data_IF_937573795155
#
_entry.id   IF_937573795155
#
_cell.length_a   1.000
_cell.length_b   1.000
_cell.length_c   1.000
_cell.angle_alpha   90.00
_cell.angle_beta   90.00
_cell.angle_gamma   90.00
#
_symmetry.space_group_name_H-M   'P 1'
#
loop_
_entity.id
_entity.type
_entity.pdbx_description
1 polymer ?
#
# COMPACT_ATOMS: atom_id res chain seq x y z
N UNK A 1 50.08 14.99 68.59
CA UNK A 1 51.52 14.11 68.17
C UNK A 1 50.60 12.50 67.92
N UNK A 2 50.69 12.42 66.38
CA UNK A 2 50.75 11.21 65.63
C UNK A 2 49.93 11.24 64.74
N UNK A 3 51.66 11.10 63.39
CA UNK A 3 51.42 11.39 62.27
C UNK A 3 50.55 10.07 62.00
N UNK A 4 49.52 9.84 60.94
CA UNK A 4 49.07 8.96 59.55
C UNK A 4 49.13 9.26 58.08
N UNK A 5 49.91 8.25 58.35
CA UNK A 5 50.45 7.24 56.84
C UNK A 5 49.47 7.51 55.68
N UNK A 6 49.47 8.12 54.70
CA UNK A 6 48.33 8.06 53.26
C UNK A 6 48.59 6.09 52.77
N UNK A 7 47.60 5.76 52.31
CA UNK A 7 47.66 4.56 51.65
C UNK A 7 47.66 5.09 50.39
N UNK A 8 48.19 4.65 49.50
CA UNK A 8 48.80 4.43 48.23
C UNK A 8 47.13 3.97 47.58
N UNK A 9 46.31 4.61 46.80
CA UNK A 9 45.25 3.84 45.69
C UNK A 9 46.12 3.46 44.58
N UNK A 10 45.63 1.62 44.63
CA UNK A 10 46.55 1.28 43.02
C UNK A 10 45.56 1.38 41.93
N UNK A 11 46.36 1.41 40.69
CA UNK A 11 45.45 1.82 39.63
C UNK A 11 44.62 0.75 39.09
N UNK A 12 43.34 0.70 39.23
CA UNK A 12 42.31 0.28 38.35
C UNK A 12 42.15 0.20 37.06
N UNK A 13 42.96 -0.67 36.27
CA UNK A 13 42.96 -1.16 34.75
C UNK A 13 41.19 -1.18 33.91
N UNK A 14 40.84 0.11 33.77
CA UNK A 14 39.48 -0.21 33.06
C UNK A 14 40.11 -0.88 31.68
N UNK A 15 39.34 -2.04 31.16
CA UNK A 15 39.36 -2.62 30.83
C UNK A 15 37.96 -2.32 29.81
N UNK A 16 38.02 -1.62 29.20
CA UNK A 16 37.06 -1.21 27.76
C UNK A 16 36.63 -2.40 26.94
N UNK A 17 35.63 -2.84 27.31
CA UNK A 17 34.88 -3.92 26.82
C UNK A 17 34.87 -3.14 25.60
N UNK A 18 35.58 -3.91 24.62
CA UNK A 18 34.63 -3.34 22.86
C UNK A 18 33.33 -3.87 22.96
N UNK A 19 32.76 -2.83 22.67
CA UNK A 19 31.71 -2.56 22.18
C UNK A 19 31.75 -3.68 20.42
N UNK A 20 31.46 -4.78 20.68
CA UNK A 20 30.45 -5.35 19.80
C UNK A 20 30.11 -3.84 18.87
N UNK A 21 29.91 -3.73 17.59
CA UNK A 21 29.15 -3.37 16.76
C UNK A 21 28.25 -3.77 16.05
N UNK A 22 27.31 -3.50 17.37
CA UNK A 22 25.74 -3.31 16.44
C UNK A 22 25.48 -2.23 15.37
N UNK A 23 25.74 -2.99 14.15
CA UNK A 23 25.24 -2.02 13.13
C UNK A 23 23.68 -1.48 13.67
N UNK A 24 23.99 -0.26 14.24
CA UNK A 24 22.76 0.88 14.35
C UNK A 24 21.62 0.86 12.68
N UNK A 25 20.93 -0.15 12.79
CA UNK A 25 19.85 -0.41 11.67
C UNK A 25 19.17 1.17 11.88
N UNK A 26 19.92 1.98 11.06
CA UNK A 26 19.10 3.72 10.87
C UNK A 26 18.09 3.50 10.47
N UNK A 27 16.60 3.40 10.84
CA UNK A 27 15.20 3.46 10.78
C UNK A 27 14.29 2.53 11.62
N UNK A 28 12.90 3.16 11.90
CA UNK A 28 12.21 2.64 12.44
C UNK A 28 11.45 1.16 11.91
N UNK A 29 11.18 0.27 12.79
CA UNK A 29 10.07 -0.90 12.29
C UNK A 29 9.44 -0.89 12.74
N UNK A 30 7.87 -0.78 12.36
CA UNK A 30 6.73 -0.65 12.91
C UNK A 30 5.70 -1.52 12.21
N UNK A 31 5.07 -1.89 12.74
CA UNK A 31 4.20 -3.16 12.04
C UNK A 31 2.42 -2.54 12.43
N UNK A 32 1.36 -2.81 11.67
CA UNK A 32 0.05 -3.08 12.04
C UNK A 32 -0.89 -3.93 11.24
N UNK A 33 -1.30 -4.95 12.43
CA UNK A 33 -1.91 -5.67 12.29
C UNK A 33 -3.43 -5.83 12.16
N UNK A 34 -4.18 -5.86 11.81
CA UNK A 34 -5.70 -6.22 11.79
C UNK A 34 -6.19 -7.74 11.46
N UNK A 35 -7.36 -8.28 12.16
CA UNK A 35 -8.17 -9.27 12.11
C UNK A 35 -9.63 -8.92 12.06
N UNK A 36 -10.31 -8.97 11.27
CA UNK A 36 -11.92 -8.70 10.93
C UNK A 36 -12.43 -9.73 10.77
N UNK A 37 -13.76 -9.78 11.50
CA UNK A 37 -14.79 -10.93 11.45
C UNK A 37 -16.26 -10.08 11.32
N UNK A 38 -17.31 -11.04 10.72
CA UNK A 38 -18.59 -10.21 10.83
C UNK A 38 -19.19 -10.91 11.84
N UNK A 39 -19.67 -9.89 12.09
CA UNK A 39 -21.06 -9.71 13.03
C UNK A 39 -22.43 -9.72 13.03
N UNK A 40 -23.32 -10.60 12.88
CA UNK A 40 -24.35 -9.61 12.80
C UNK A 40 -24.63 -8.90 11.08
N UNK A 41 -25.03 -7.95 11.49
CA UNK A 41 -25.09 -6.94 9.96
C UNK A 41 -23.60 -6.48 9.93
N UNK A 42 -22.88 -6.05 11.08
CA UNK A 42 -21.63 -4.91 10.28
C UNK A 42 -20.13 -6.40 10.67
N UNK A 43 -19.22 -5.27 10.40
CA UNK A 43 -17.62 -6.27 10.17
C UNK A 43 -17.31 -5.53 11.89
N UNK A 44 -16.34 -6.02 12.30
CA UNK A 44 -15.89 -5.78 13.62
C UNK A 44 -13.93 -6.05 13.53
N UNK A 45 -13.48 -5.28 14.22
CA UNK A 45 -12.07 -5.13 14.12
C UNK A 45 -11.87 -6.14 15.57
N UNK A 46 -11.69 -7.52 15.64
CA UNK A 46 -11.91 -8.64 17.30
C UNK A 46 -10.17 -8.56 17.20
N UNK A 47 -9.03 -8.51 16.69
CA UNK A 47 -7.75 -8.27 17.31
C UNK A 47 -7.12 -6.93 16.23
N UNK A 48 -6.29 -6.42 17.24
CA UNK A 48 -5.21 -5.83 16.41
C UNK A 48 -4.03 -5.50 17.35
N UNK A 49 -3.05 -4.97 16.54
CA UNK A 49 -1.84 -4.74 17.21
C UNK A 49 -0.71 -3.49 16.54
N UNK A 50 -0.16 -2.64 17.02
CA UNK A 50 0.69 -2.22 16.36
C UNK A 50 1.80 -1.70 17.31
N UNK A 51 2.87 -0.91 16.55
CA UNK A 51 4.03 -0.73 16.64
C UNK A 51 4.31 0.33 16.05
N UNK A 52 5.19 1.80 16.90
CA UNK A 52 5.83 2.93 16.15
C UNK A 52 6.24 2.48 14.56
N UNK A 53 5.90 3.38 13.55
CA UNK A 53 5.33 4.56 13.70
C UNK A 53 3.80 4.66 13.34
N UNK A 54 3.03 3.31 13.23
CA UNK A 54 1.85 3.66 13.41
C UNK A 54 1.21 3.85 14.49
N UNK A 55 -0.03 4.09 14.45
CA UNK A 55 -1.08 4.07 15.29
C UNK A 55 -2.74 3.58 14.98
N UNK A 56 -3.14 3.09 16.42
CA UNK A 56 -4.49 2.09 15.65
C UNK A 56 -5.89 3.38 16.53
N UNK A 57 -6.88 3.12 15.65
CA UNK A 57 -8.04 3.22 15.77
C UNK A 57 -9.07 2.34 15.66
N UNK A 58 -9.92 2.66 16.63
CA UNK A 58 -11.14 1.97 16.48
C UNK A 58 -11.69 1.93 14.95
N UNK A 59 -12.12 1.04 14.29
CA UNK A 59 -13.02 1.25 12.98
C UNK A 59 -14.04 2.17 13.37
N UNK A 60 -14.59 2.80 12.25
CA UNK A 60 -15.71 3.70 11.96
C UNK A 60 -16.94 2.98 11.12
N UNK A 61 -18.23 3.42 11.59
CA UNK A 61 -19.25 2.96 10.43
C UNK A 61 -19.84 4.50 9.91
N UNK A 62 -19.56 4.61 8.68
CA UNK A 62 -19.93 5.71 7.70
C UNK A 62 -21.42 5.96 7.34
N UNK A 63 -22.35 4.69 6.94
CA UNK A 63 -23.43 3.66 6.35
C UNK A 63 -24.02 2.85 7.30
N UNK A 64 -24.93 2.24 6.29
CA UNK A 64 -25.65 1.52 7.13
C UNK A 64 -25.12 0.02 6.14
N UNK A 65 -24.13 -0.16 5.56
CA UNK A 65 -23.61 -1.11 5.07
C UNK A 65 -22.82 -1.99 5.96
N UNK A 66 -22.83 -1.53 6.76
CA UNK A 66 -21.59 -2.79 8.01
C UNK A 66 -20.30 -2.93 7.86
N UNK A 67 -20.07 -1.86 7.01
CA UNK A 67 -18.71 -1.46 6.57
C UNK A 67 -17.48 -1.38 7.31
N UNK A 68 -16.71 -1.65 7.81
CA UNK A 68 -15.61 -1.28 8.76
C UNK A 68 -14.44 -0.42 8.04
N UNK A 69 -14.75 0.95 8.46
CA UNK A 69 -14.36 1.85 7.80
C UNK A 69 -12.46 2.36 8.86
N UNK A 70 -11.54 1.87 8.98
CA UNK A 70 -10.43 1.97 8.98
C UNK A 70 -9.02 3.04 8.72
N UNK A 71 -8.47 3.63 9.64
CA UNK A 71 -7.60 4.53 8.99
C UNK A 71 -5.89 3.86 9.49
N UNK A 72 -5.24 4.23 8.33
CA UNK A 72 -3.75 3.61 8.42
C UNK A 72 -3.44 4.88 8.64
N UNK A 73 -2.68 5.05 10.17
CA UNK A 73 -2.14 6.66 10.89
C UNK A 73 -0.44 6.27 10.86
N UNK A 74 -0.11 7.13 10.72
CA UNK A 74 1.44 7.20 10.76
C UNK A 74 1.62 8.60 11.36
N UNK A 75 1.49 9.22 12.75
CA UNK A 75 1.45 10.15 13.37
C UNK A 75 3.17 10.94 12.85
N UNK A 76 3.59 10.67 12.62
CA UNK A 76 5.55 10.79 12.32
C UNK A 76 5.61 11.77 10.81
N UNK A 77 4.90 12.12 10.73
CA UNK A 77 4.37 13.07 9.65
C UNK A 77 4.99 12.00 7.71
N UNK A 78 5.59 11.01 7.74
CA UNK A 78 6.35 10.22 6.74
C UNK A 78 7.49 9.24 6.98
N UNK A 79 8.03 8.68 6.07
CA UNK A 79 8.93 7.78 6.05
C UNK A 79 10.37 8.20 5.73
N UNK A 80 11.23 7.58 6.48
CA UNK A 80 12.45 8.42 6.11
C UNK A 80 13.52 6.97 5.92
N UNK A 81 14.49 7.29 4.81
CA UNK A 81 15.58 6.17 4.56
C UNK A 81 15.82 5.63 5.46
N UNK A 82 16.05 4.01 5.50
CA UNK A 82 15.99 2.97 6.81
C UNK A 82 14.66 2.50 7.40
N UNK A 83 13.79 3.41 7.58
CA UNK A 83 12.22 2.83 7.77
C UNK A 83 11.74 1.55 7.05
N UNK A 84 11.29 0.70 8.24
CA UNK A 84 10.58 -0.54 7.68
C UNK A 84 9.57 -0.60 8.42
N UNK A 85 8.59 -0.32 6.82
CA UNK A 85 6.87 -1.05 8.19
C UNK A 85 6.18 -1.46 7.11
N UNK A 86 5.42 -2.06 8.05
CA UNK A 86 3.97 -3.30 7.66
C UNK A 86 2.90 -3.13 7.98
N UNK A 87 1.52 -3.63 6.98
CA UNK A 87 0.75 -4.06 7.53
C UNK A 87 0.11 -5.19 6.53
N UNK A 88 -0.61 -5.88 8.10
CA UNK A 88 -0.58 -6.83 7.33
C UNK A 88 -2.85 -7.07 7.88
N UNK A 89 -3.59 -7.32 7.17
CA UNK A 89 -4.63 -7.28 7.69
C UNK A 89 -5.50 -9.09 7.15
N UNK A 90 -5.94 -9.38 7.99
CA UNK A 90 -6.54 -10.66 7.62
C UNK A 90 -8.52 -10.20 7.80
N UNK A 91 -9.11 -10.84 6.55
CA UNK A 91 -10.92 -10.42 6.44
C UNK A 91 -10.78 -11.46 6.74
N UNK A 92 -12.00 -11.94 7.39
CA UNK A 92 -12.87 -13.48 7.18
C UNK A 92 -13.60 -12.98 6.52
N UNK A 93 -14.81 -14.86 6.42
CA UNK A 93 -15.49 -14.55 5.58
C UNK A 93 -16.87 -13.81 5.72
N UNK A 94 -17.28 -13.08 4.30
CA UNK A 94 -18.48 -12.33 4.29
C UNK A 94 -17.96 -10.64 5.22
N UNK A 95 -16.90 -10.12 5.45
CA UNK A 95 -16.33 -8.97 6.13
C UNK A 95 -16.58 -7.88 4.48
N UNK A 96 -16.84 -6.71 5.00
CA UNK A 96 -16.32 -5.81 4.46
C UNK A 96 -15.77 -4.35 5.53
N UNK A 97 -14.71 -4.68 4.89
CA UNK A 97 -13.15 -3.69 5.26
C UNK A 97 -12.52 -2.06 4.02
N UNK A 98 -12.57 -1.12 4.34
CA UNK A 98 -12.26 -0.05 3.80
C UNK A 98 -11.33 0.51 4.80
N UNK A 99 -9.37 0.24 4.18
CA UNK A 99 -8.56 1.02 4.51
C UNK A 99 -8.12 1.92 3.86
N UNK A 100 -8.14 3.26 4.35
CA UNK A 100 -7.53 4.71 3.94
C UNK A 100 -6.61 5.15 4.55
N UNK A 101 -5.80 6.15 4.62
CA UNK A 101 -5.10 6.81 5.37
C UNK A 101 -5.86 8.55 5.47
N UNK A 102 -5.14 9.36 6.25
CA UNK A 102 -5.28 10.33 6.80
C UNK A 102 -5.19 11.21 5.64
N UNK A 103 -3.93 11.25 4.82
CA UNK A 103 -2.92 12.08 4.54
C UNK A 103 -2.05 11.68 3.68
N UNK A 104 -1.54 12.17 2.85
CA UNK A 104 -0.40 11.38 1.79
C UNK A 104 0.40 10.93 2.32
N UNK A 105 1.13 9.81 2.01
CA UNK A 105 1.98 9.33 2.69
C UNK A 105 3.71 9.75 1.81
N UNK A 106 4.35 10.43 3.04
CA UNK A 106 5.24 11.28 2.40
C UNK A 106 7.06 10.18 2.57
N UNK A 107 7.34 10.00 1.57
CA UNK A 107 9.00 9.83 1.62
C UNK A 107 9.81 10.71 1.76
N UNK A 108 10.98 11.00 2.95
CA UNK A 108 11.83 12.25 2.70
C UNK A 108 13.26 11.47 1.96
N UNK A 109 13.76 12.09 2.06
CA UNK A 109 15.48 11.98 1.41
C UNK A 109 15.72 10.98 2.21
N UNK A 110 16.61 10.33 1.80
CA UNK A 110 17.32 8.88 1.74
C UNK A 110 18.53 9.26 1.67
N UNK A 111 19.30 8.78 2.56
CA UNK A 111 21.22 9.09 2.66
C UNK A 111 21.89 7.96 2.14
N UNK A 112 21.09 6.96 2.44
CA UNK A 112 21.80 5.21 1.92
C UNK A 112 20.39 3.98 1.48
N UNK A 113 19.89 4.12 2.73
CA UNK A 113 19.01 2.88 2.69
C UNK A 113 17.51 3.24 1.85
N UNK A 114 16.54 2.93 1.37
CA UNK A 114 14.98 2.92 0.79
C UNK A 114 14.26 3.18 2.57
N UNK A 115 13.62 3.86 2.39
CA UNK A 115 11.95 3.43 3.44
C UNK A 115 11.65 2.45 2.64
N UNK A 116 10.74 1.62 3.57
CA UNK A 116 10.34 -0.05 3.06
C UNK A 116 8.79 -0.29 3.69
N UNK A 117 7.63 -0.09 2.73
CA UNK A 117 6.83 -0.43 2.87
C UNK A 117 5.94 -1.35 2.45
N UNK A 118 5.57 -2.52 3.73
CA UNK A 118 4.91 -4.24 3.22
C UNK A 118 3.75 -4.39 3.49
N UNK A 119 2.88 -4.60 2.46
CA UNK A 119 1.25 -4.79 2.46
C UNK A 119 0.84 -5.95 2.21
N UNK A 120 0.60 -7.03 3.39
CA UNK A 120 -0.33 -8.50 3.22
C UNK A 120 -1.44 -8.01 4.06
N UNK A 121 -2.41 -8.45 2.24
CA UNK A 121 -3.93 -8.67 2.87
C UNK A 121 -4.65 -9.78 2.45
N UNK A 122 -5.11 -10.74 3.45
CA UNK A 122 -5.85 -11.63 3.61
C UNK A 122 -7.47 -11.86 3.58
N UNK A 123 -7.84 -11.83 2.16
CA UNK A 123 -9.44 -11.68 2.03
C UNK A 123 -9.88 -13.07 2.09
N UNK A 124 -10.95 -13.24 2.76
CA UNK A 124 -11.75 -14.38 3.10
C UNK A 124 -12.84 -14.56 1.95
N UNK A 125 -13.55 -15.65 1.87
CA UNK A 125 -14.98 -15.92 1.35
C UNK A 125 -15.54 -15.12 1.02
N UNK A 126 -16.60 -14.69 0.12
CA UNK A 126 -17.40 -13.50 -0.46
C UNK A 126 -16.77 -12.57 0.60
N UNK A 127 -15.92 -12.19 1.51
CA UNK A 127 -15.38 -10.85 2.00
C UNK A 127 -15.08 -9.67 1.14
N UNK A 128 -15.05 -8.33 1.03
CA UNK A 128 -14.57 -7.08 0.47
C UNK A 128 -13.73 -6.48 0.88
N UNK A 129 -12.68 -6.29 0.30
CA UNK A 129 -11.92 -5.06 0.95
C UNK A 129 -11.97 -3.32 -0.09
N UNK A 130 -11.60 -2.68 0.60
CA UNK A 130 -11.45 -1.67 -0.76
C UNK A 130 -9.79 -0.80 -0.14
N UNK A 131 -8.72 -1.49 -0.60
CA UNK A 131 -7.58 -0.72 0.04
C UNK A 131 -7.30 0.57 -0.74
N UNK A 132 -7.55 2.03 -0.18
CA UNK A 132 -7.90 3.26 -0.96
C UNK A 132 -6.84 4.07 -0.22
N UNK A 133 -5.76 3.97 0.08
CA UNK A 133 -4.61 4.74 0.39
C UNK A 133 -4.82 6.43 -0.07
N UNK A 134 -3.74 7.51 0.49
CA UNK A 134 -4.25 8.85 -0.04
C UNK A 134 -2.40 8.31 -0.87
N UNK A 135 -2.30 9.16 -1.97
CA UNK A 135 -0.93 9.85 -2.67
C UNK A 135 0.15 9.41 -2.06
N UNK A 136 1.05 8.49 -2.10
CA UNK A 136 2.58 8.53 -1.86
C UNK A 136 3.44 9.35 -2.58
N UNK A 137 4.11 10.25 -1.77
CA UNK A 137 4.59 11.85 -2.03
C UNK A 137 6.19 11.60 -1.96
N UNK A 138 6.67 11.19 -3.05
CA UNK A 138 8.33 11.11 -3.11
C UNK A 138 9.62 12.39 -3.12
N UNK A 139 9.85 12.72 -1.84
CA UNK A 139 10.85 14.06 -1.92
C UNK A 139 11.77 13.80 -2.63
N UNK A 140 12.59 14.83 -2.70
CA UNK A 140 14.12 15.20 -3.58
C UNK A 140 14.86 14.41 -2.77
N UNK A 141 15.35 13.33 -3.80
CA UNK A 141 16.54 12.04 -2.96
C UNK A 141 16.04 11.27 -2.57
N UNK A 142 15.03 10.99 -2.24
CA UNK A 142 14.23 9.76 -1.47
C UNK A 142 14.41 8.91 -2.17
N UNK A 143 14.38 7.29 -1.49
CA UNK A 143 14.00 6.25 -2.06
C UNK A 143 13.55 5.43 -0.96
N UNK A 144 12.39 4.85 -1.94
CA UNK A 144 11.14 4.16 -1.48
C UNK A 144 11.45 2.82 -2.30
N UNK A 145 10.21 1.81 -1.59
CA UNK A 145 10.34 -0.01 -2.47
C UNK A 145 8.70 0.00 -1.21
N UNK A 146 7.76 -0.12 -2.27
CA UNK A 146 6.77 -0.63 -1.83
C UNK A 146 6.67 -2.45 -2.49
N UNK A 147 6.00 -3.16 -1.41
CA UNK A 147 5.13 -3.95 -2.07
C UNK A 147 3.74 -4.88 -1.62
N UNK A 148 2.68 -4.91 -2.70
CA UNK A 148 1.41 -5.03 -1.87
C UNK A 148 1.04 -6.27 -2.22
N UNK A 149 0.68 -7.34 -1.18
CA UNK A 149 0.36 -9.17 -1.69
C UNK A 149 -1.27 -8.79 -0.95
N UNK A 150 -2.16 -9.68 -2.25
CA UNK A 150 -3.29 -9.78 -1.83
C UNK A 150 -3.55 -11.45 -2.13
N UNK A 151 -4.65 -11.89 -1.16
CA UNK A 151 -4.75 -13.10 -1.07
C UNK A 151 -6.23 -13.37 -1.50
N UNK A 152 -6.86 -13.21 -2.30
CA UNK A 152 -8.34 -13.40 -2.19
C UNK A 152 -8.47 -15.00 -2.70
N UNK A 153 -9.81 -15.27 -1.46
CA UNK A 153 -10.83 -16.24 -1.61
C UNK A 153 -12.09 -16.46 -2.43
N UNK A 154 -12.29 -17.83 -3.07
CA UNK A 154 -13.39 -17.47 -3.63
C UNK A 154 -14.85 -16.67 -3.42
N UNK A 155 -15.15 -15.94 -4.20
CA UNK A 155 -15.82 -14.91 -4.14
C UNK A 155 -15.62 -13.67 -3.31
N UNK A 156 -14.61 -13.60 -2.98
CA UNK A 156 -14.01 -12.04 -2.32
C UNK A 156 -13.48 -11.20 -3.93
N UNK A 157 -13.58 -10.00 -2.89
CA UNK A 157 -13.52 -8.80 -3.87
C UNK A 157 -12.89 -7.77 -3.61
N UNK A 158 -11.75 -7.46 -4.40
CA UNK A 158 -10.95 -6.47 -4.07
C UNK A 158 -10.90 -5.26 -4.80
N UNK A 159 -10.58 -3.87 -4.50
CA UNK A 159 -10.59 -2.55 -4.92
C UNK A 159 -9.55 -2.45 -4.25
N UNK A 160 -8.43 -2.16 -5.11
CA UNK A 160 -7.15 -1.75 -4.82
C UNK A 160 -6.51 -0.23 -5.69
N UNK A 161 -6.37 1.04 -4.70
CA UNK A 161 -5.66 1.73 -5.15
C UNK A 161 -4.24 2.44 -4.66
N UNK A 162 -3.64 2.80 -5.93
CA UNK A 162 -2.59 2.74 -5.93
C UNK A 162 -2.00 3.99 -6.36
N UNK A 163 -1.25 5.31 -5.64
CA UNK A 163 -1.21 6.88 -6.63
C UNK A 163 0.41 7.02 -6.10
N UNK A 164 1.25 7.70 -7.07
CA UNK A 164 2.44 8.65 -6.82
C UNK A 164 2.21 9.93 -7.48
N UNK A 165 2.54 10.76 -6.82
CA UNK A 165 3.19 12.13 -7.42
C UNK A 165 4.47 12.17 -7.65
N UNK A 166 4.85 13.22 -8.60
CA UNK A 166 6.23 13.26 -8.96
C UNK A 166 7.29 13.63 -7.86
N UNK A 167 6.68 14.32 -6.78
CA UNK A 167 7.33 14.99 -5.54
C UNK A 167 6.04 16.06 -5.14
N UNK A 168 7.06 16.98 -4.20
CA UNK A 168 6.51 18.17 -3.85
C UNK A 168 5.90 19.48 -4.67
N UNK A 169 5.19 19.23 -5.73
CA UNK A 169 5.07 19.63 -6.98
C UNK A 169 4.72 21.01 -6.66
N UNK A 170 3.85 21.22 -5.56
CA UNK A 170 3.70 22.53 -4.85
C UNK A 170 5.27 23.22 -4.62
N UNK A 171 5.86 22.95 -4.66
CA UNK A 171 7.63 23.28 -4.13
C UNK A 171 8.67 23.43 -5.31
N UNK A 172 7.69 23.16 -6.33
CA UNK A 172 8.31 22.96 -8.12
C UNK A 172 9.26 21.47 -7.61
N UNK A 173 9.46 20.91 -7.02
CA UNK A 173 10.10 19.70 -6.78
C UNK A 173 9.11 18.72 -7.58
N UNK A 174 9.96 18.59 -9.07
CA UNK A 174 9.02 17.59 -9.80
C UNK A 174 10.31 16.18 -10.31
N UNK A 175 9.98 15.09 -9.95
CA UNK A 175 10.77 14.08 -10.68
C UNK A 175 12.02 13.70 -9.81
N UNK A 176 12.27 14.55 -9.08
CA UNK A 176 13.44 14.71 -7.91
C UNK A 176 14.04 13.55 -7.51
N UNK A 177 13.19 13.02 -7.07
CA UNK A 177 13.55 11.54 -6.21
C UNK A 177 14.77 10.49 -6.62
N UNK A 178 15.03 9.91 -5.78
CA UNK A 178 16.61 8.94 -6.49
C UNK A 178 15.75 7.81 -6.95
N UNK A 179 14.80 7.15 -6.60
CA UNK A 179 14.12 5.82 -6.41
C UNK A 179 12.99 5.72 -6.09
N UNK A 180 12.05 4.96 -6.91
CA UNK A 180 10.53 4.22 -6.28
C UNK A 180 10.59 2.79 -7.04
N UNK A 181 10.39 2.07 -6.19
CA UNK A 181 10.12 0.37 -6.54
C UNK A 181 8.87 0.38 -6.18
N UNK A 182 8.10 -0.37 -6.86
CA UNK A 182 6.82 -1.20 -6.50
C UNK A 182 6.35 -2.35 -7.47
N UNK A 183 5.56 -3.17 -6.24
CA UNK A 183 5.24 -4.47 -6.89
C UNK A 183 4.01 -4.84 -5.81
N UNK A 184 2.65 -4.99 -6.70
CA UNK A 184 1.54 -4.96 -6.58
C UNK A 184 1.51 -6.57 -6.84
N UNK A 185 0.62 -7.57 -6.32
CA UNK A 185 0.38 -9.17 -6.52
C UNK A 185 -0.70 -9.25 -5.78
N UNK A 186 -1.67 -9.75 -6.85
CA UNK A 186 -3.03 -9.85 -6.47
C UNK A 186 -3.17 -11.54 -7.08
N UNK A 187 -3.61 -12.17 -6.11
CA UNK A 187 -3.78 -14.10 -6.25
C UNK A 187 -5.06 -14.18 -6.14
N UNK A 188 -5.70 -14.76 -6.89
CA UNK A 188 -7.23 -15.88 -6.98
C UNK A 188 -6.64 -17.06 -6.54
N UNK A 189 -7.59 -17.63 -5.49
CA UNK A 189 -8.11 -18.78 -5.29
C UNK A 189 -9.34 -19.44 -6.24
N UNK A 190 -9.32 -20.43 -7.27
CA UNK A 190 -10.20 -20.68 -8.30
C UNK A 190 -11.07 -21.64 -6.96
N UNK A 191 -12.54 -21.38 -7.93
CA UNK A 191 -13.72 -22.08 -6.84
C UNK A 191 -13.36 -23.53 -7.93
N UNK A 192 -13.20 -24.41 -6.84
CA UNK A 192 -12.79 -25.65 -7.32
C UNK A 192 -11.76 -26.31 -7.76
N UNK A 193 -10.46 -25.87 -6.96
CA UNK A 193 -9.65 -26.64 -6.43
C UNK A 193 -9.61 -26.50 -4.92
N UNK A 194 -9.69 -27.57 -4.33
CA UNK A 194 -10.04 -27.34 -2.78
C UNK A 194 -7.89 -26.83 -1.98
N UNK A 195 -8.24 -26.06 -1.29
CA UNK A 195 -7.07 -25.20 -1.07
C UNK A 195 -6.28 -26.91 -0.57
N UNK A 196 -5.08 -26.75 -1.09
CA UNK A 196 -3.86 -27.52 -1.47
C UNK A 196 -3.89 -27.13 0.66
N UNK A 197 -3.60 -28.29 0.86
CA UNK A 197 -3.44 -28.26 2.61
C UNK A 197 -1.73 -27.96 2.69
N UNK A 198 -1.45 -27.36 1.91
CA UNK A 198 -0.18 -26.74 1.93
C UNK A 198 -0.38 -25.24 1.40
N UNK A 199 -0.49 -24.20 2.04
CA UNK A 199 -0.60 -22.84 2.48
C UNK A 199 0.54 -23.28 3.03
N UNK A 200 2.33 -23.55 2.81
CA UNK A 200 3.42 -23.23 3.33
C UNK A 200 3.46 -22.01 3.94
N UNK A 201 3.28 -21.82 5.28
CA UNK A 201 3.33 -20.51 5.44
C UNK A 201 5.13 -20.30 4.29
N UNK A 202 5.27 -19.37 3.89
CA UNK A 202 6.35 -18.47 2.90
C UNK A 202 7.15 -18.65 4.30
N UNK A 203 8.62 -19.11 4.30
CA UNK A 203 8.56 -19.11 5.56
C UNK A 203 9.52 -17.41 5.03
N UNK A 204 9.26 -16.99 6.61
CA UNK A 204 10.00 -15.88 7.21
C UNK A 204 11.56 -15.60 6.80
N UNK A 205 11.69 -15.96 5.81
CA UNK A 205 13.04 -16.13 5.52
C UNK A 205 13.23 -15.68 3.73
N UNK A 206 13.17 -14.58 3.90
CA UNK A 206 13.56 -13.65 2.60
C UNK A 206 15.05 -13.17 3.69
N UNK A 207 16.16 -13.72 3.77
CA UNK A 207 17.32 -13.87 3.73
C UNK A 207 17.55 -11.79 3.77
N UNK A 208 18.09 -11.29 4.44
CA UNK A 208 18.69 -9.39 4.22
C UNK A 208 19.60 -10.15 2.53
N UNK A 209 18.87 -9.01 2.23
CA UNK A 209 19.72 -8.70 1.03
C UNK A 209 19.42 -8.88 -0.37
N UNK A 210 18.31 -9.63 -0.14
CA UNK A 210 17.73 -10.49 -2.04
C UNK A 210 16.92 -10.31 -2.43
N UNK A 211 17.02 -8.78 -3.27
CA UNK A 211 15.79 -8.48 -4.43
C UNK A 211 15.26 -9.49 -5.15
N UNK A 212 13.98 -9.79 -5.42
CA UNK A 212 13.53 -10.65 -5.78
C UNK A 212 13.66 -11.02 -7.27
N UNK A 213 14.38 -11.99 -7.70
CA UNK A 213 14.90 -12.44 -9.04
C UNK A 213 13.92 -11.78 -10.03
N UNK A 214 14.32 -11.46 -11.20
CA UNK A 214 13.88 -10.80 -12.17
C UNK A 214 13.31 -12.27 -12.78
N UNK A 215 12.37 -12.40 -13.27
CA UNK A 215 12.01 -13.25 -13.71
C UNK A 215 11.18 -14.87 -13.56
N UNK A 216 11.14 -14.50 -12.20
CA UNK A 216 10.34 -15.63 -11.42
C UNK A 216 8.78 -16.08 -12.04
N UNK A 217 8.07 -17.27 -12.50
CA UNK A 217 7.25 -17.24 -12.78
C UNK A 217 6.26 -16.84 -12.23
N UNK A 218 5.28 -15.80 -12.75
CA UNK A 218 4.03 -15.60 -12.04
C UNK A 218 3.15 -16.44 -11.89
N UNK A 219 2.70 -17.26 -10.51
CA UNK A 219 1.83 -18.38 -10.85
C UNK A 219 0.41 -18.04 -11.40
N UNK A 220 -0.20 -19.06 -11.62
CA UNK A 220 -1.62 -18.79 -12.61
C UNK A 220 -2.92 -18.49 -11.88
N UNK A 221 -3.42 -17.71 -12.13
CA UNK A 221 -4.54 -16.95 -11.53
C UNK A 221 -3.89 -15.25 -10.76
N UNK A 222 -2.91 -14.84 -11.33
CA UNK A 222 -2.25 -13.70 -10.24
C UNK A 222 -2.38 -12.45 -11.42
N UNK A 223 -2.64 -11.49 -11.03
CA UNK A 223 -2.46 -10.07 -11.34
C UNK A 223 -1.55 -9.52 -11.11
N UNK A 224 -0.01 -8.90 -11.40
CA UNK A 224 1.24 -8.05 -11.05
C UNK A 224 1.44 -7.36 -11.83
N UNK A 225 1.34 -6.37 -10.70
CA UNK A 225 2.08 -4.66 -10.93
C UNK A 225 3.64 -4.89 -10.63
N UNK A 226 4.81 -4.52 -11.63
CA UNK A 226 5.79 -4.02 -11.05
C UNK A 226 6.35 -2.83 -11.78
N UNK A 227 6.91 -1.64 -10.94
CA UNK A 227 7.78 -0.67 -11.97
C UNK A 227 8.74 -0.22 -10.61
N UNK A 228 9.64 -0.18 -11.46
CA UNK A 228 10.55 0.85 -10.88
C UNK A 228 10.75 2.04 -11.89
N UNK A 229 10.45 3.38 -11.15
CA UNK A 229 11.12 4.71 -11.60
C UNK A 229 12.62 5.26 -10.86
N UNK A 230 12.93 6.11 -12.02
CA UNK A 230 14.42 6.44 -11.71
C UNK A 230 14.71 7.51 -12.44
N UNK A 231 14.36 8.70 -11.95
CA UNK A 231 13.62 9.82 -12.83
C UNK A 231 15.03 10.26 -13.67
N UNK A 232 16.40 10.30 -13.37
CA UNK A 232 17.48 10.53 -14.16
C UNK A 232 18.02 9.20 -15.63
N UNK A 233 17.03 8.85 -14.94
CA UNK A 233 17.17 7.61 -16.59
C UNK A 233 15.72 7.49 -17.16
N UNK A 234 15.02 7.95 -17.21
CA UNK A 234 13.68 8.31 -17.60
C UNK A 234 14.00 9.49 -19.00
N UNK A 235 13.62 8.96 -19.91
CA UNK A 235 13.44 9.60 -20.94
C UNK A 235 12.37 10.55 -21.09
N UNK A 236 12.39 11.95 -21.21
CA UNK A 236 11.29 12.83 -21.39
C UNK A 236 10.37 12.22 -22.59
N UNK A 237 9.77 11.14 -22.51
CA UNK A 237 9.19 10.79 -23.40
C UNK A 237 7.42 10.84 -22.93
N UNK A 238 6.61 11.37 -23.74
CA UNK A 238 5.25 11.92 -23.66
C UNK A 238 4.58 10.18 -23.03
N UNK A 239 5.24 8.73 -23.82
CA UNK A 239 4.86 7.65 -23.33
C UNK A 239 5.52 7.72 -21.97
N UNK A 240 5.85 8.25 -21.25
CA UNK A 240 6.21 7.49 -19.42
C UNK A 240 4.86 8.60 -18.70
N UNK A 241 6.19 9.57 -18.50
CA UNK A 241 5.65 10.62 -17.47
C UNK A 241 5.01 12.24 -17.95
N UNK A 242 6.07 12.73 -19.14
CA UNK A 242 6.06 13.55 -19.82
C UNK A 242 5.94 14.79 -18.42
N UNK A 243 4.27 15.24 -18.79
CA UNK A 243 3.91 16.66 -18.36
C UNK A 243 3.16 16.08 -17.02
N UNK A 244 3.22 15.36 -16.85
CA UNK A 244 2.27 14.84 -15.84
C UNK A 244 2.69 15.04 -14.40
N UNK A 245 1.93 15.19 -13.40
CA UNK A 245 2.68 15.00 -11.81
C UNK A 245 2.39 13.90 -10.96
N UNK A 246 0.92 12.67 -11.42
CA UNK A 246 0.68 11.86 -10.76
C UNK A 246 0.38 10.81 -11.58
N UNK A 247 0.86 9.58 -11.55
CA UNK A 247 0.35 8.30 -11.60
C UNK A 247 -0.36 7.89 -10.60
N UNK A 248 -1.59 6.85 -11.05
CA UNK A 248 -2.11 5.80 -10.73
C UNK A 248 -2.24 4.50 -11.23
N UNK A 249 -2.28 3.79 -10.66
CA UNK A 249 -3.49 2.20 -10.69
C UNK A 249 -4.15 1.43 -10.10
N UNK A 250 -5.54 1.38 -10.85
CA UNK A 250 -6.96 0.72 -9.60
C UNK A 250 -6.58 -0.54 -10.11
N UNK A 251 -6.83 -1.49 -9.51
CA UNK A 251 -7.18 -2.67 -9.30
C UNK A 251 -8.77 -3.58 -9.02
N UNK A 252 -9.43 -3.59 -10.04
CA UNK A 252 -10.69 -4.24 -9.23
C UNK A 252 -11.09 -5.74 -9.71
N UNK A 253 -11.07 -6.71 -8.59
CA UNK A 253 -10.64 -7.96 -8.78
C UNK A 253 -11.42 -8.75 -7.71
N UNK A 254 -12.42 -9.78 -8.87
CA UNK A 254 -13.26 -10.34 -7.68
C UNK A 254 -13.94 -11.60 -8.65
N UNK A 255 -14.60 -12.50 -8.44
CA UNK A 255 -15.24 -13.47 -8.61
C UNK A 255 -16.35 -14.03 -8.79
N UNK A 256 -16.98 -12.90 -8.38
CA UNK A 256 -18.57 -12.51 -7.71
C UNK A 256 -19.19 -11.89 -8.38
N UNK A 257 -18.74 -12.24 -9.69
CA UNK A 257 -19.60 -10.96 -10.81
C UNK A 257 -19.44 -11.08 -12.48
N UNK A 258 -20.59 -11.63 -13.11
CA UNK A 258 -20.58 -11.82 -14.41
C UNK A 258 -19.44 -11.16 -15.07
N UNK A 259 -19.28 -11.66 -16.17
CA UNK A 259 -18.33 -10.89 -17.43
C UNK A 259 -18.98 -9.95 -18.16
N UNK A 260 -20.73 -9.62 -18.09
CA UNK A 260 -21.14 -8.18 -18.55
C UNK A 260 -20.82 -7.25 -17.66
N UNK A 261 -20.94 -7.45 -16.19
CA UNK A 261 -21.07 -6.48 -15.18
C UNK A 261 -19.27 -5.67 -15.67
N UNK A 262 -18.56 -6.25 -16.15
CA UNK A 262 -17.05 -5.72 -16.02
C UNK A 262 -16.76 -5.10 -17.31
N UNK A 263 -17.19 -5.60 -18.44
CA UNK A 263 -18.16 -4.87 -19.76
C UNK A 263 -18.72 -3.44 -19.19
N UNK A 264 -19.75 -3.34 -18.68
CA UNK A 264 -20.30 -2.14 -18.45
C UNK A 264 -19.45 -1.38 -17.36
N UNK A 265 -18.93 -1.90 -16.50
CA UNK A 265 -17.81 -0.95 -15.75
C UNK A 265 -16.91 -0.41 -16.47
N UNK A 266 -15.76 -1.31 -17.52
CA UNK A 266 -14.95 -0.63 -18.55
C UNK A 266 -15.50 0.65 -19.20
N UNK A 267 -16.69 0.15 -19.62
CA UNK A 267 -17.47 1.64 -20.50
C UNK A 267 -17.42 2.67 -19.85
N UNK A 268 -17.79 2.41 -18.49
CA UNK A 268 -18.64 3.60 -17.73
C UNK A 268 -17.27 4.03 -16.92
N UNK A 269 -16.04 4.04 -16.98
CA UNK A 269 -15.01 4.27 -16.92
C UNK A 269 -14.08 5.16 -18.02
N UNK A 270 -14.21 4.51 -18.87
CA UNK A 270 -13.76 4.59 -19.97
C UNK A 270 -14.88 6.90 -20.43
N UNK A 271 -16.30 6.39 -20.37
CA UNK A 271 -16.68 7.85 -20.28
C UNK A 271 -16.26 9.00 -19.03
N UNK A 272 -15.99 8.21 -18.00
CA UNK A 272 -15.20 9.55 -17.00
C UNK A 272 -13.81 10.05 -17.56
N UNK A 273 -12.83 9.26 -18.24
CA UNK A 273 -12.34 9.94 -19.23
C UNK A 273 -12.36 10.80 -19.98
N UNK A 274 -13.10 10.50 -21.29
CA UNK A 274 -13.47 11.44 -21.78
C UNK A 274 -13.94 12.22 -21.29
N UNK A 275 -14.72 12.75 -20.71
CA UNK A 275 -15.59 14.09 -19.82
C UNK A 275 -14.08 15.03 -19.22
N UNK A 276 -12.94 14.50 -19.28
CA UNK A 276 -11.87 15.43 -18.37
C UNK A 276 -10.41 15.11 -19.46
N UNK A 277 -10.61 16.10 -20.91
CA UNK A 277 -9.61 15.86 -21.69
C UNK A 277 -8.66 17.45 -21.37
N UNK A 278 -7.10 16.41 -21.43
CA UNK A 278 -6.00 16.99 -20.88
C UNK A 278 -5.76 17.55 -19.23
N UNK A 279 -6.71 17.04 -18.49
CA UNK A 279 -6.43 17.31 -17.25
C UNK A 279 -5.75 15.57 -16.65
N UNK A 280 -6.51 14.56 -17.17
CA UNK A 280 -6.46 13.01 -17.23
C UNK A 280 -6.09 12.64 -18.44
N UNK A 281 -5.22 11.37 -18.23
CA UNK A 281 -5.27 11.19 -19.10
C UNK A 281 -4.71 9.35 -18.56
N UNK A 282 -5.78 8.40 -19.22
CA UNK A 282 -5.88 7.33 -18.57
C UNK A 282 -6.86 6.06 -19.70
N UNK A 283 -6.73 4.95 -19.11
CA UNK A 283 -7.60 3.79 -19.67
C UNK A 283 -7.83 2.80 -18.63
N UNK A 284 -8.85 2.07 -19.52
CA UNK A 284 -9.50 0.69 -18.54
C UNK A 284 -9.43 -0.73 -19.38
N UNK A 285 -9.05 -1.67 -18.83
CA UNK A 285 -9.40 -2.60 -19.32
C UNK A 285 -9.41 -3.82 -18.25
N UNK A 286 -10.36 -4.60 -19.25
CA UNK A 286 -10.63 -6.10 -18.19
C UNK A 286 -9.74 -7.06 -18.28
N UNK A 287 -9.52 -7.97 -17.54
CA UNK A 287 -8.06 -8.84 -17.13
C UNK A 287 -8.39 -10.15 -17.49
N UNK A 288 -7.36 -10.87 -17.69
CA UNK A 288 -7.97 -12.39 -18.10
C UNK A 288 -8.10 -13.13 -16.81
N UNK A 289 -8.52 -12.58 -15.57
CA UNK A 289 -8.50 -12.92 -14.23
C UNK A 289 -9.89 -12.12 -14.42
N UNK A 290 -11.21 -12.17 -13.24
CA UNK A 290 -11.90 -11.46 -13.14
C UNK A 290 -11.97 -10.14 -12.64
N UNK A 291 -12.05 -9.29 -13.38
CA UNK A 291 -12.00 -8.04 -13.34
C UNK A 291 -11.28 -6.86 -14.15
N UNK A 292 -11.06 -5.99 -13.62
CA UNK A 292 -10.30 -4.74 -14.54
C UNK A 292 -9.00 -4.18 -14.09
N UNK A 293 -8.56 -3.40 -14.88
CA UNK A 293 -7.34 -2.49 -14.57
C UNK A 293 -7.50 -1.10 -15.04
N UNK A 294 -7.43 -0.07 -13.85
CA UNK A 294 -7.16 1.07 -14.58
C UNK A 294 -5.83 1.87 -14.57
N UNK A 295 -5.27 2.78 -15.48
CA UNK A 295 -4.10 3.29 -15.41
C UNK A 295 -4.48 4.70 -15.90
N UNK A 296 -4.00 5.46 -14.71
CA UNK A 296 -4.06 6.79 -15.26
C UNK A 296 -2.66 7.72 -14.81
N UNK A 297 -2.97 9.05 -15.41
CA UNK A 297 -2.01 10.06 -15.28
C UNK A 297 -2.76 11.55 -14.69
N UNK A 298 -2.24 12.39 -13.70
CA UNK A 298 -2.85 13.50 -13.38
C UNK A 298 -2.21 14.62 -13.53
N UNK A 299 -2.26 15.59 -13.98
CA UNK A 299 -1.91 16.83 -13.98
C UNK A 299 -1.79 17.93 -12.65
N UNK A 300 -2.86 17.60 -11.42
CA UNK A 300 -2.88 18.12 -10.22
C UNK A 300 -4.06 17.19 -9.01
N UNK A 301 -3.39 17.73 -8.39
CA UNK A 301 -3.93 16.62 -7.07
C UNK A 301 -5.26 16.48 -7.31
N UNK A 302 -6.10 17.96 -7.34
CA UNK A 302 -7.56 17.87 -7.65
C UNK A 302 -8.26 17.27 -8.71
N UNK A 303 -7.22 17.36 -10.03
CA UNK A 303 -8.05 16.14 -10.96
C UNK A 303 -7.56 14.21 -11.04
N UNK A 304 -6.56 14.29 -10.15
CA UNK A 304 -6.76 12.71 -9.27
C UNK A 304 -7.71 12.28 -8.81
N UNK A 305 -7.98 13.59 -7.36
CA UNK A 305 -8.82 12.89 -6.56
C UNK A 305 -10.38 12.83 -6.92
N UNK A 306 -10.75 13.67 -8.43
CA UNK A 306 -12.01 13.76 -8.64
C UNK A 306 -12.36 12.43 -9.78
N UNK A 307 -11.46 12.90 -10.08
CA UNK A 307 -11.20 11.09 -11.35
C UNK A 307 -11.22 9.90 -10.28
N UNK A 308 -10.58 9.90 -9.32
CA UNK A 308 -10.95 8.57 -8.69
C UNK A 308 -11.97 8.63 -8.15
N UNK A 309 -12.56 9.41 -7.32
CA UNK A 309 -13.79 9.09 -6.68
C UNK A 309 -15.03 9.17 -7.70
N UNK A 310 -14.81 9.45 -8.76
CA UNK A 310 -15.99 9.17 -9.66
C UNK A 310 -15.65 7.36 -10.36
N UNK A 311 -14.57 7.06 -10.52
CA UNK A 311 -14.48 5.77 -10.74
C UNK A 311 -14.68 4.58 -9.46
N UNK A 312 -14.36 5.29 -8.45
CA UNK A 312 -14.80 4.43 -7.42
C UNK A 312 -16.27 4.70 -6.95
N UNK A 313 -17.21 5.64 -7.32
CA UNK A 313 -17.95 5.66 -7.20
C UNK A 313 -19.23 4.56 -8.20
N UNK A 314 -18.52 4.93 -9.24
CA UNK A 314 -18.91 3.81 -10.27
C UNK A 314 -19.39 2.75 -10.27
N UNK A 315 -17.76 1.72 -9.90
CA UNK A 315 -17.10 0.69 -9.28
C UNK A 315 -18.29 0.08 -8.05
N UNK A 316 -18.06 1.14 -6.76
CA UNK A 316 -18.76 0.27 -5.47
C UNK A 316 -20.48 0.53 -6.17
N UNK A 317 -21.18 1.30 -6.88
CA UNK A 317 -22.69 1.18 -7.50
C UNK A 317 -22.75 -0.26 -8.20
N UNK A 318 -21.65 -0.21 -8.79
CA UNK A 318 -21.91 -1.55 -9.94
C UNK A 318 -21.92 -2.74 -9.33
N UNK A 319 -20.59 -2.90 -8.53
CA UNK A 319 -20.82 -4.53 -7.67
C UNK A 319 -21.21 -4.75 -6.50
N UNK A 320 -21.93 -3.58 -5.94
CA UNK A 320 -22.35 -3.49 -4.46
C UNK A 320 -23.61 -2.58 -4.24
N UNK A 321 -24.27 -2.39 -5.21
CA UNK A 321 -25.59 -1.08 -5.16
C UNK A 321 -25.37 -0.27 -3.79
N UNK A 322 -24.05 0.55 -3.07
CA UNK A 322 -23.35 1.23 -2.42
C UNK A 322 -22.81 2.74 -2.84
N UNK A 323 -23.13 3.62 -2.69
CA UNK A 323 -22.42 4.88 -2.40
C UNK A 323 -20.87 5.45 -2.02
N UNK A 324 -20.46 5.81 -2.65
CA UNK A 324 -19.16 6.14 -2.08
C UNK A 324 -19.37 7.05 -1.35
N UNK A 325 -18.05 6.72 0.12
CA UNK A 325 -18.65 7.17 1.28
C UNK A 325 -17.86 8.47 1.16
N UNK A 326 -17.78 9.95 1.66
CA UNK A 326 -17.44 10.95 1.66
C UNK A 326 -16.12 10.49 2.82
N UNK A 327 -14.91 10.14 2.32
CA UNK A 327 -13.90 10.23 3.27
C UNK A 327 -13.51 11.64 4.03
N UNK A 328 -13.52 12.61 3.88
CA UNK A 328 -13.36 13.58 4.53
C UNK A 328 -12.14 13.75 4.58
N UNK A 329 -11.06 13.88 3.10
CA UNK A 329 -9.76 13.57 3.80
C UNK A 329 -9.10 15.42 3.86
N UNK A 330 -8.77 15.65 4.27
CA UNK A 330 -8.25 16.89 5.00
C UNK A 330 -6.86 17.29 4.89
#
# INVERSE_FOLDING_TARGET
MKRKTAECFSSGTFHVSRLTSHESLVGRRGALNYEFERQGSRTVLTRSSCSSPWHHFPPSYLDDSGCAYTWLVNPSGGLVGGDHVSVEAQLHAHTHVLMTSPSANRVYRSLSEPAVQEVRLSVGPDARLEWVPEVTIPFAGSRFRQSIHVDLAPGATVILWDAIASGRVAMRERWAFASVENEICIRTSSRGLAPSSAAVPVPLLLRRGQAPKRGAPVPSGSVVERYRLVPGRLPESVGLVGSWDYVASLFVIGDAVGAEVWKGLESAIAEIFEQRPGLVLGGVSTLAAPGLVVKLVARSAPDLTVTWEAIWAAVRKELWNLPAPNLRRY
#
